data_IF_904995897880
#
_entry.id   IF_904995897880
#
_cell.length_a   1.000
_cell.length_b   1.000
_cell.length_c   1.000
_cell.angle_alpha   90.00
_cell.angle_beta   90.00
_cell.angle_gamma   90.00
#
_symmetry.space_group_name_H-M   'P 1'
#
loop_
_entity.id
_entity.type
_entity.pdbx_description
1 polymer ?
#
# COMPACT_ATOMS: atom_id res chain seq x y z
N UNK A 1 -22.12 -43.73 -29.71
CA UNK A 1 -22.97 -42.09 -29.23
C UNK A 1 -22.65 -41.61 -28.09
N UNK A 2 -23.70 -42.52 -27.05
CA UNK A 2 -23.82 -42.18 -25.77
C UNK A 2 -22.78 -41.59 -25.09
N UNK A 3 -21.27 -42.33 -25.17
CA UNK A 3 -19.99 -42.35 -24.79
C UNK A 3 -19.27 -40.51 -25.28
N UNK A 4 -19.40 -40.77 -26.24
CA UNK A 4 -19.07 -39.00 -26.95
C UNK A 4 -19.52 -37.75 -26.42
N UNK A 5 -21.36 -37.78 -26.15
CA UNK A 5 -22.28 -37.18 -25.79
C UNK A 5 -22.04 -37.20 -23.86
N UNK A 6 -21.19 -37.49 -23.52
CA UNK A 6 -20.77 -38.00 -22.33
C UNK A 6 -19.33 -36.68 -22.14
N UNK A 7 -18.59 -37.33 -22.96
CA UNK A 7 -17.40 -36.77 -22.83
C UNK A 7 -17.72 -35.05 -23.41
N UNK A 8 -18.30 -34.39 -24.05
CA UNK A 8 -18.94 -32.85 -24.57
C UNK A 8 -19.28 -32.27 -23.67
N UNK A 9 -20.14 -33.11 -22.34
CA UNK A 9 -20.67 -32.35 -21.77
C UNK A 9 -19.69 -31.95 -20.19
N UNK A 10 -18.54 -33.27 -20.14
CA UNK A 10 -17.25 -33.29 -19.20
C UNK A 10 -16.77 -31.82 -19.66
N UNK A 11 -16.69 -31.50 -21.18
CA UNK A 11 -15.59 -30.51 -21.86
C UNK A 11 -16.45 -29.05 -21.31
N UNK A 12 -17.91 -29.01 -21.37
CA UNK A 12 -18.35 -28.12 -20.76
C UNK A 12 -18.00 -27.31 -19.72
N UNK A 13 -17.94 -28.15 -18.56
CA UNK A 13 -17.55 -27.59 -17.39
C UNK A 13 -16.80 -27.47 -17.17
N UNK A 14 -15.39 -27.77 -17.94
CA UNK A 14 -14.29 -27.02 -17.97
C UNK A 14 -14.06 -25.42 -18.43
N UNK A 15 -15.17 -25.40 -19.11
CA UNK A 15 -15.48 -23.68 -19.29
C UNK A 15 -15.62 -22.93 -18.33
N UNK A 16 -14.67 -22.56 -17.33
CA UNK A 16 -15.03 -21.32 -16.10
C UNK A 16 -15.10 -19.85 -17.00
N UNK A 17 -15.80 -19.91 -17.34
CA UNK A 17 -16.00 -18.34 -18.34
C UNK A 17 -16.85 -17.16 -17.23
N UNK A 18 -15.70 -17.27 -15.93
CA UNK A 18 -16.36 -15.89 -15.40
C UNK A 18 -15.62 -14.81 -16.35
N UNK A 19 -16.69 -13.87 -16.17
CA UNK A 19 -15.87 -12.63 -17.46
C UNK A 19 -15.34 -11.80 -16.24
N UNK A 20 -14.02 -11.94 -16.79
CA UNK A 20 -12.43 -12.07 -15.79
C UNK A 20 -12.22 -10.26 -15.54
N UNK A 21 -13.12 -9.86 -14.38
CA UNK A 21 -12.73 -8.75 -13.77
C UNK A 21 -11.00 -8.80 -13.69
N UNK A 22 -10.56 -9.82 -13.64
CA UNK A 22 -9.29 -10.14 -13.23
C UNK A 22 -8.36 -10.65 -13.91
N UNK A 23 -8.43 -9.79 -15.12
CA UNK A 23 -7.17 -10.16 -16.45
C UNK A 23 -6.07 -10.28 -15.96
N UNK A 24 -5.65 -11.11 -15.90
CA UNK A 24 -4.34 -11.26 -15.89
C UNK A 24 -3.30 -11.14 -16.40
N UNK A 25 -2.86 -10.04 -16.34
CA UNK A 25 -2.08 -9.21 -17.68
C UNK A 25 -1.21 -9.96 -17.09
N UNK A 26 -0.97 -10.86 -18.68
CA UNK A 26 0.16 -11.43 -18.51
C UNK A 26 1.61 -9.62 -18.44
N UNK A 27 2.40 -10.26 -17.51
CA UNK A 27 3.62 -9.23 -17.49
C UNK A 27 4.35 -8.63 -19.07
N UNK A 28 3.88 -9.55 -19.62
CA UNK A 28 4.53 -9.29 -21.29
C UNK A 28 3.71 -8.29 -21.96
N UNK A 29 2.70 -8.15 -21.80
CA UNK A 29 1.27 -7.35 -22.57
C UNK A 29 1.33 -5.73 -22.98
N UNK A 30 1.90 -5.54 -21.43
CA UNK A 30 2.38 -4.35 -21.77
C UNK A 30 3.86 -3.97 -21.24
N UNK A 31 4.72 -3.54 -22.38
CA UNK A 31 5.94 -3.25 -22.60
C UNK A 31 5.94 -1.72 -22.45
N UNK A 32 5.18 -1.21 -21.23
CA UNK A 32 5.49 -1.03 -20.36
C UNK A 32 6.36 -0.78 -19.30
N UNK A 33 7.76 0.93 -18.75
CA UNK A 33 8.67 0.53 -17.84
C UNK A 33 7.98 0.23 -16.74
N UNK A 34 8.68 -0.63 -16.07
CA UNK A 34 8.09 -1.00 -14.64
C UNK A 34 8.50 -0.03 -13.33
N UNK A 35 7.58 0.22 -12.70
CA UNK A 35 8.35 1.63 -11.92
C UNK A 35 8.13 0.69 -10.76
N UNK A 36 9.49 0.31 -9.77
CA UNK A 36 9.41 -0.12 -8.70
C UNK A 36 9.49 0.74 -7.56
N UNK A 37 8.25 0.61 -6.52
CA UNK A 37 7.54 1.34 -5.85
C UNK A 37 8.08 0.91 -4.44
N UNK A 38 8.99 1.63 -3.46
CA UNK A 38 9.05 1.46 -1.96
C UNK A 38 8.54 1.65 -0.92
N UNK A 39 7.29 3.27 -1.61
CA UNK A 39 6.77 3.32 -0.23
C UNK A 39 5.52 3.84 -0.77
N UNK A 40 4.31 4.57 -0.19
CA UNK A 40 3.44 5.90 -0.43
C UNK A 40 2.72 6.42 0.50
N UNK A 41 2.32 7.20 0.03
CA UNK A 41 1.75 8.41 1.26
C UNK A 41 0.13 8.46 0.11
N UNK A 42 -1.12 8.47 1.14
CA UNK A 42 -2.24 8.90 1.19
C UNK A 42 -2.90 9.42 2.05
N UNK A 43 -3.10 11.02 1.48
CA UNK A 43 -4.39 12.04 2.39
C UNK A 43 -5.63 12.16 1.20
N UNK A 44 -6.59 12.68 1.95
CA UNK A 44 -7.53 13.06 1.88
C UNK A 44 -7.76 15.33 2.02
N UNK A 45 -7.80 15.08 0.99
CA UNK A 45 -8.04 16.63 0.95
C UNK A 45 -8.72 17.26 -0.49
N UNK A 46 -9.74 18.49 0.04
CA UNK A 46 -10.79 18.54 -0.59
C UNK A 46 -11.34 17.56 -1.21
N UNK A 47 -12.00 16.27 -0.49
CA UNK A 47 -12.64 15.82 -0.88
C UNK A 47 -12.10 14.69 -2.26
N UNK A 48 -10.75 14.84 -2.21
CA UNK A 48 -10.10 13.67 -3.06
C UNK A 48 -9.01 13.19 -2.47
N UNK A 49 -9.02 11.78 -2.69
CA UNK A 49 -7.62 10.94 -2.14
C UNK A 49 -6.51 11.59 -3.05
N UNK A 50 -5.40 12.27 -2.23
CA UNK A 50 -3.84 12.65 -3.15
C UNK A 50 -3.06 11.77 -2.42
N UNK A 51 -2.33 11.10 -3.57
CA UNK A 51 -1.37 9.43 -3.12
C UNK A 51 -0.19 10.48 -3.98
N UNK A 52 0.86 10.11 -2.66
CA UNK A 52 2.42 10.73 -3.25
C UNK A 52 2.96 9.43 -3.40
N UNK A 53 4.13 8.79 -4.34
CA UNK A 53 4.42 8.10 -4.31
C UNK A 53 5.70 8.14 -4.66
N UNK A 54 6.79 7.01 -3.74
CA UNK A 54 8.46 6.66 -4.12
C UNK A 54 8.65 6.14 -4.55
N UNK A 55 9.51 6.11 -5.84
CA UNK A 55 10.05 5.73 -6.39
C UNK A 55 11.22 5.35 -6.68
N UNK A 56 11.63 4.30 -6.78
CA UNK A 56 13.15 4.00 -6.72
C UNK A 56 13.63 4.21 -8.56
N UNK A 57 14.40 5.56 -8.55
CA UNK A 57 15.23 5.56 -9.69
C UNK A 57 17.16 5.35 -9.46
N UNK A 58 17.38 4.55 -10.60
CA UNK A 58 19.00 4.35 -10.88
C UNK A 58 19.24 5.60 -12.14
N UNK A 59 19.65 7.12 -11.65
CA UNK A 59 20.48 7.49 -12.65
C UNK A 59 21.38 7.86 -13.17
N UNK A 60 22.34 6.96 -11.98
CA UNK A 60 23.80 6.97 -12.43
C UNK A 60 24.73 5.98 -12.58
N UNK A 61 25.86 5.69 -13.57
CA UNK A 61 26.59 4.87 -13.86
C UNK A 61 27.40 4.32 -12.27
N UNK A 62 27.63 5.08 -11.83
CA UNK A 62 28.08 5.29 -10.31
C UNK A 62 27.29 4.19 -9.01
N UNK A 63 26.06 4.01 -9.50
CA UNK A 63 25.30 3.22 -8.40
C UNK A 63 24.17 4.08 -7.54
N UNK A 64 24.51 5.12 -7.66
CA UNK A 64 23.44 5.82 -6.69
C UNK A 64 22.12 5.85 -6.89
N UNK A 65 21.44 5.40 -5.97
CA UNK A 65 20.07 5.73 -5.77
C UNK A 65 19.12 6.53 -5.09
N UNK A 66 18.50 7.30 -5.96
CA UNK A 66 17.34 8.30 -5.30
C UNK A 66 16.44 8.36 -5.37
N UNK A 67 15.15 8.63 -4.59
CA UNK A 67 14.05 8.83 -4.68
C UNK A 67 13.61 9.47 -5.86
N UNK A 68 12.38 8.67 -5.93
CA UNK A 68 11.67 10.42 -7.39
C UNK A 68 9.84 10.25 -7.11
N UNK A 69 9.58 11.59 -6.54
CA UNK A 69 8.33 11.81 -5.93
C UNK A 69 7.25 12.13 -7.33
N UNK A 70 5.91 11.61 -6.68
CA UNK A 70 5.10 11.84 -7.94
C UNK A 70 3.75 11.76 -7.20
N UNK A 71 2.73 12.75 -7.81
CA UNK A 71 1.36 13.15 -7.00
C UNK A 71 0.34 12.86 -7.55
N UNK A 72 -0.83 12.07 -7.45
CA UNK A 72 -2.08 11.89 -8.20
C UNK A 72 -3.24 12.21 -7.29
N UNK A 73 -4.27 12.45 -8.03
CA UNK A 73 -5.78 13.01 -7.30
C UNK A 73 -6.62 11.49 -7.94
N UNK A 74 -7.52 11.66 -7.14
CA UNK A 74 -8.87 10.82 -7.44
C UNK A 74 -9.88 10.92 -6.12
N UNK A 75 -11.54 10.45 -6.65
CA UNK A 75 -12.35 10.53 -6.24
C UNK A 75 -12.13 8.92 -5.24
N UNK A 76 -12.06 7.80 -5.13
CA UNK A 76 -11.58 6.57 -4.68
C UNK A 76 -10.25 5.81 -4.94
N UNK A 77 -9.85 5.26 -4.38
CA UNK A 77 -8.34 4.71 -4.88
C UNK A 77 -8.24 3.67 -5.49
N UNK A 78 -9.42 3.46 -6.62
CA UNK A 78 -9.24 2.54 -7.98
C UNK A 78 -8.93 3.22 -8.82
N UNK A 79 -9.83 4.39 -8.93
CA UNK A 79 -9.16 5.85 -9.92
C UNK A 79 -7.89 6.16 -9.48
N UNK A 80 -7.43 6.27 -7.85
CA UNK A 80 -6.43 6.82 -7.94
C UNK A 80 -5.00 5.88 -8.16
N UNK A 81 -5.61 4.40 -7.97
CA UNK A 81 -4.31 3.50 -8.61
C UNK A 81 -3.98 3.39 -9.90
N UNK A 82 -5.20 3.56 -10.96
CA UNK A 82 -5.23 3.80 -12.37
C UNK A 82 -4.57 5.34 -12.98
N UNK A 83 -4.73 6.11 -12.08
CA UNK A 83 -4.23 7.66 -12.35
C UNK A 83 -2.63 7.34 -12.59
N UNK A 84 -2.50 7.23 -11.27
CA UNK A 84 -0.74 6.94 -10.98
C UNK A 84 -0.06 5.97 -12.12
N UNK A 85 -0.84 5.04 -12.31
CA UNK A 85 -0.83 3.58 -13.58
C UNK A 85 -0.33 4.49 -14.53
N UNK A 86 -1.09 5.26 -15.16
CA UNK A 86 -1.07 6.24 -16.28
C UNK A 86 -0.20 6.96 -16.52
N UNK A 87 -0.20 8.04 -15.30
CA UNK A 87 0.70 9.75 -14.60
C UNK A 87 2.33 9.18 -15.63
N UNK A 88 2.25 7.82 -15.35
CA UNK A 88 3.91 7.49 -15.64
C UNK A 88 4.06 7.03 -16.58
N UNK A 89 3.86 6.53 -17.53
CA UNK A 89 3.48 5.43 -18.98
C UNK A 89 3.89 4.62 -18.41
N UNK A 90 3.66 4.06 -17.01
CA UNK A 90 4.93 3.07 -16.38
C UNK A 90 3.80 2.41 -15.75
N UNK A 91 3.85 0.80 -15.08
CA UNK A 91 2.85 0.23 -14.10
C UNK A 91 3.45 0.71 -12.90
N UNK A 92 3.04 1.29 -11.75
CA UNK A 92 3.20 0.88 -10.45
C UNK A 92 3.68 -0.38 -10.10
N UNK A 93 4.51 -0.94 -9.63
CA UNK A 93 5.19 -2.15 -9.28
C UNK A 93 5.25 -2.18 -7.78
N UNK A 94 3.87 -2.46 -7.31
CA UNK A 94 4.25 -2.51 -5.19
C UNK A 94 4.70 -3.82 -4.76
N UNK A 95 5.38 -4.56 -5.23
CA UNK A 95 6.26 -5.30 -5.34
C UNK A 95 6.98 -4.91 -4.14
N UNK A 96 7.61 -4.06 -4.21
CA UNK A 96 8.88 -3.48 -3.20
C UNK A 96 8.45 -2.60 -2.00
N UNK A 97 6.78 -2.42 -2.07
CA UNK A 97 6.59 -1.34 -1.45
C UNK A 97 6.06 -1.81 -0.06
N UNK A 98 6.97 -1.48 1.03
CA UNK A 98 6.91 -1.79 2.53
C UNK A 98 6.19 -1.02 3.07
N UNK A 99 5.80 0.42 2.95
CA UNK A 99 5.18 0.86 3.96
C UNK A 99 3.82 1.62 3.21
N UNK A 100 2.75 1.81 3.53
CA UNK A 100 2.04 3.34 3.11
C UNK A 100 1.63 3.83 4.48
N UNK A 101 1.80 4.80 4.00
CA UNK A 101 1.36 6.31 5.19
C UNK A 101 0.11 6.48 5.06
N UNK A 102 -0.88 7.01 5.73
CA UNK A 102 -2.34 7.44 5.54
C UNK A 102 -2.65 8.66 6.93
N UNK A 103 -3.35 9.16 6.23
CA UNK A 103 -4.08 10.65 7.17
C UNK A 103 -4.65 9.54 8.58
N UNK A 104 -4.84 10.28 9.47
CA UNK A 104 -5.90 9.61 10.61
C UNK A 104 -7.19 9.59 10.14
N UNK A 105 -8.08 10.05 9.41
CA UNK A 105 -9.09 9.95 8.69
C UNK A 105 -9.60 9.09 7.77
N UNK A 106 -8.30 8.50 6.84
CA UNK A 106 -8.13 7.10 5.87
C UNK A 106 -8.17 6.26 6.81
N UNK A 107 -7.31 6.31 7.97
CA UNK A 107 -7.13 4.91 8.82
C UNK A 107 -9.13 4.93 9.61
N UNK A 108 -9.34 5.75 9.96
CA UNK A 108 -10.36 5.30 10.63
C UNK A 108 -11.44 5.27 9.87
N UNK A 109 -12.18 5.82 8.68
CA UNK A 109 -13.13 5.89 7.87
C UNK A 109 -12.72 5.48 6.86
N UNK A 110 -11.97 5.32 5.65
CA UNK A 110 -11.90 4.49 4.34
C UNK A 110 -10.94 3.22 4.32
N UNK A 111 -10.17 2.94 5.75
CA UNK A 111 -9.36 1.76 5.48
C UNK A 111 -9.27 0.86 4.62
N UNK A 112 -11.36 0.22 5.06
CA UNK A 112 -11.42 -1.26 4.15
C UNK A 112 -11.14 -0.98 2.71
N UNK A 113 -11.50 0.05 2.40
CA UNK A 113 -11.80 1.07 0.95
C UNK A 113 -10.19 0.40 0.42
N UNK A 114 -9.38 1.63 1.05
CA UNK A 114 -8.16 1.16 0.80
C UNK A 114 -7.58 -0.66 0.33
N UNK A 115 -7.82 -1.45 2.10
CA UNK A 115 -7.24 -2.11 1.58
C UNK A 115 -7.99 -3.40 0.80
N UNK A 116 -9.13 -3.51 0.17
CA UNK A 116 -9.64 -3.86 -0.75
C UNK A 116 -9.42 -3.54 -2.11
N UNK A 117 -9.08 -2.08 -2.08
CA UNK A 117 -8.18 -1.74 -3.55
C UNK A 117 -7.25 -1.69 -3.72
N UNK A 118 -6.52 -2.73 -3.00
CA UNK A 118 -4.99 -3.38 -2.97
C UNK A 118 -4.94 -4.22 -3.31
N UNK A 119 -6.02 -5.13 -2.50
CA UNK A 119 -6.33 -6.76 -2.56
C UNK A 119 -6.55 -6.78 -4.25
N UNK A 120 -6.95 -6.05 -4.77
CA UNK A 120 -7.29 -5.84 -6.33
C UNK A 120 -5.91 -5.88 -7.13
N UNK A 121 -4.60 -5.58 -6.70
CA UNK A 121 -3.70 -5.54 -7.37
C UNK A 121 -2.63 -6.63 -7.07
N UNK A 122 -2.26 -7.54 -7.93
CA UNK A 122 -2.01 -8.74 -8.29
C UNK A 122 -0.93 -8.36 -7.61
N UNK A 123 0.26 -7.43 -7.44
CA UNK A 123 1.56 -7.36 -7.31
C UNK A 123 1.89 -6.60 -5.81
N UNK A 124 0.48 -6.59 -4.99
CA UNK A 124 0.51 -6.08 -3.84
C UNK A 124 0.72 -6.96 -2.67
N UNK A 125 1.81 -6.90 -2.01
CA UNK A 125 2.26 -8.00 -0.59
C UNK A 125 1.22 -7.63 0.74
N UNK A 126 0.49 -8.93 1.03
CA UNK A 126 -0.11 -8.63 2.02
C UNK A 126 0.96 -8.31 3.40
N UNK A 127 2.27 -8.50 3.50
CA UNK A 127 3.05 -8.06 4.55
C UNK A 127 3.40 -6.57 3.95
N UNK A 128 2.23 -5.59 3.37
CA UNK A 128 2.52 -4.50 3.09
C UNK A 128 1.88 -3.66 4.58
N UNK A 129 2.79 -2.92 5.05
CA UNK A 129 2.67 -2.23 6.10
C UNK A 129 1.64 -0.91 5.95
N UNK A 130 0.85 -0.65 7.02
CA UNK A 130 -0.03 0.72 7.01
C UNK A 130 0.16 1.53 8.48
N UNK A 131 0.88 2.62 8.06
CA UNK A 131 0.95 3.68 9.34
C UNK A 131 0.68 4.89 9.28
N UNK A 132 0.42 5.50 10.37
CA UNK A 132 -0.35 6.77 10.07
C UNK A 132 0.04 8.23 10.66
N UNK A 133 -0.03 9.36 9.61
CA UNK A 133 0.94 10.48 10.07
C UNK A 133 0.21 10.76 10.85
N UNK A 134 0.65 11.35 11.84
CA UNK A 134 0.04 12.40 13.05
C UNK A 134 1.04 13.90 13.41
N UNK A 135 0.54 15.28 13.78
CA UNK A 135 0.50 16.43 13.22
C UNK A 135 1.49 16.78 11.97
N UNK A 136 1.73 15.84 10.94
CA UNK A 136 2.20 15.94 9.87
C UNK A 136 1.12 15.77 8.71
N UNK A 137 1.48 16.16 7.41
CA UNK A 137 0.82 15.05 6.16
C UNK A 137 1.06 14.08 5.93
N UNK A 138 0.54 12.78 5.49
CA UNK A 138 1.17 11.82 4.82
C UNK A 138 2.20 11.44 4.18
N UNK A 139 2.22 13.12 3.36
CA UNK A 139 3.28 13.43 2.02
C UNK A 139 4.69 13.91 2.88
N UNK A 140 4.51 14.96 4.15
CA UNK A 140 5.77 15.06 4.55
C UNK A 140 6.47 13.91 5.37
N UNK A 141 5.92 12.96 5.97
CA UNK A 141 6.22 11.95 6.19
C UNK A 141 6.99 10.72 5.51
N UNK A 142 6.29 10.84 4.52
CA UNK A 142 7.24 10.04 3.76
C UNK A 142 8.49 10.79 2.81
N UNK A 143 8.35 12.05 2.75
CA UNK A 143 9.39 13.21 1.92
C UNK A 143 10.54 13.59 3.26
N UNK A 144 10.12 12.93 4.51
CA UNK A 144 10.92 13.49 5.73
C UNK A 144 12.66 12.90 5.55
N UNK A 145 13.80 13.25 5.62
CA UNK A 145 15.08 12.95 5.46
C UNK A 145 15.06 11.69 6.39
N UNK A 146 15.94 10.73 6.00
CA UNK A 146 15.73 8.91 6.77
C UNK A 146 17.34 9.58 7.57
N UNK A 147 17.18 9.25 8.60
CA UNK A 147 18.06 9.09 9.60
C UNK A 147 19.42 8.31 9.06
N UNK A 148 18.63 7.33 8.10
CA UNK A 148 20.03 6.64 7.97
C UNK A 148 20.08 6.81 6.36
N UNK A 149 21.25 6.78 5.68
CA UNK A 149 21.54 6.71 3.98
C UNK A 149 20.61 6.03 3.11
N UNK A 150 20.05 6.39 2.00
CA UNK A 150 19.25 5.53 1.25
C UNK A 150 17.97 5.69 1.30
N UNK A 151 16.71 4.70 0.73
CA UNK A 151 15.47 5.73 -0.09
C UNK A 151 14.39 5.36 1.40
N UNK A 152 14.00 7.14 1.35
CA UNK A 152 12.99 7.46 2.81
C UNK A 152 12.22 5.97 3.20
N UNK A 153 11.24 5.60 2.25
CA UNK A 153 10.05 4.44 2.19
C UNK A 153 11.23 3.21 3.17
N UNK A 154 12.37 2.88 2.74
CA UNK A 154 12.91 1.77 3.34
C UNK A 154 13.65 1.92 4.10
N UNK A 155 13.68 2.90 4.69
CA UNK A 155 14.41 3.39 6.02
C UNK A 155 13.20 3.13 7.03
N UNK A 156 11.63 3.77 6.58
CA UNK A 156 10.92 3.88 7.36
C UNK A 156 10.21 2.31 8.15
N UNK A 157 10.24 1.40 6.66
CA UNK A 157 10.30 0.03 7.28
C UNK A 157 11.15 -0.41 8.43
N UNK A 158 12.60 -0.33 7.86
CA UNK A 158 13.49 -0.51 8.44
C UNK A 158 13.64 -0.25 10.25
N UNK A 159 12.79 0.95 10.10
CA UNK A 159 12.67 1.69 11.74
C UNK A 159 11.48 1.25 12.39
N UNK A 160 10.53 0.86 11.13
CA UNK A 160 9.30 -0.23 12.15
C UNK A 160 9.55 -1.10 12.48
N UNK A 161 10.05 -2.40 11.80
CA UNK A 161 10.86 -3.37 11.79
C UNK A 161 11.54 -3.80 12.96
N UNK A 162 12.75 -2.58 13.28
CA UNK A 162 13.50 -2.96 14.71
C UNK A 162 12.33 -2.76 16.03
N UNK A 163 11.54 -1.64 15.83
CA UNK A 163 10.37 -1.03 17.20
C UNK A 163 9.99 -2.46 17.38
N UNK A 164 9.08 -3.47 16.12
CA UNK A 164 8.84 -4.62 16.57
C UNK A 164 9.39 -5.40 17.08
N UNK A 165 10.46 -6.11 16.99
CA UNK A 165 11.71 -6.84 17.37
C UNK A 165 11.87 -6.61 18.91
N UNK A 166 11.72 -5.19 19.35
CA UNK A 166 12.23 -4.85 20.65
C UNK A 166 11.09 -4.46 21.38
N UNK A 167 9.70 -5.09 21.29
CA UNK A 167 8.18 -5.13 21.63
C UNK A 167 8.05 -4.00 21.75
N UNK A 168 8.38 -2.68 21.87
CA UNK A 168 7.99 -1.63 21.83
C UNK A 168 6.84 -0.92 20.99
N UNK A 169 6.04 -1.76 19.67
CA UNK A 169 5.80 -1.38 18.90
C UNK A 169 4.79 -2.56 18.42
N UNK A 170 3.37 -2.53 18.69
CA UNK A 170 2.71 -2.97 18.03
C UNK A 170 2.27 -2.35 16.36
N UNK A 171 3.00 -3.87 15.18
CA UNK A 171 2.96 -3.59 14.03
C UNK A 171 2.09 -4.54 13.20
N UNK A 172 0.75 -3.97 12.31
CA UNK A 172 0.14 -4.86 11.85
C UNK A 172 0.25 -4.40 10.01
N UNK A 173 0.97 -5.46 9.40
CA UNK A 173 0.71 -5.76 8.19
C UNK A 173 -0.31 -6.04 7.58
N UNK A 174 -1.09 -5.78 6.40
CA UNK A 174 -2.35 -5.97 5.33
C UNK A 174 -2.98 -6.88 5.90
N UNK A 175 -2.47 -8.04 5.94
CA UNK A 175 -3.71 -9.48 6.49
C UNK A 175 -4.21 -9.44 7.57
N UNK A 176 -3.58 -8.47 8.49
CA UNK A 176 -3.93 -8.22 10.22
C UNK A 176 -4.71 -7.04 10.43
N UNK A 177 -5.14 -6.71 9.21
CA UNK A 177 -6.18 -5.56 8.79
C UNK A 177 -7.38 -6.24 8.24
N UNK A 178 -7.14 -7.65 7.24
CA UNK A 178 -8.04 -8.41 6.48
C UNK A 178 -8.51 -9.70 7.38
N UNK A 179 -7.63 -9.74 9.05
CA UNK A 179 -8.31 -10.69 10.07
C UNK A 179 -9.15 -9.67 10.50
N UNK A 180 -9.16 -8.52 11.07
CA UNK A 180 -10.12 -7.63 11.63
C UNK A 180 -11.16 -7.62 11.05
N UNK A 181 -11.29 -7.27 9.21
CA UNK A 181 -12.63 -7.08 8.72
C UNK A 181 -13.28 -8.63 8.91
N UNK A 182 -12.59 -9.46 8.80
CA UNK A 182 -13.09 -11.06 8.82
C UNK A 182 -13.67 -11.42 9.98
N UNK A 183 -12.81 -11.43 10.89
CA UNK A 183 -12.93 -11.57 12.78
C UNK A 183 -13.38 -10.86 13.54
N UNK A 184 -13.61 -9.87 13.28
CA UNK A 184 -13.47 -8.57 14.25
C UNK A 184 -12.64 -8.52 15.33
N UNK A 185 -11.51 -8.74 15.16
CA UNK A 185 -10.49 -8.13 16.03
C UNK A 185 -9.90 -6.98 15.99
N UNK A 186 -9.54 -6.30 16.50
CA UNK A 186 -8.91 -4.53 16.64
C UNK A 186 -7.73 -4.91 16.46
N UNK A 187 -7.48 -3.80 15.46
CA UNK A 187 -6.02 -3.71 14.85
C UNK A 187 -5.53 -2.81 15.41
N UNK A 188 -3.89 -2.66 15.49
CA UNK A 188 -3.35 -1.06 16.00
C UNK A 188 -2.37 -1.16 14.90
N UNK A 189 -2.21 0.05 14.57
CA UNK A 189 -1.65 0.78 13.12
C UNK A 189 -0.64 1.69 14.20
N UNK A 190 0.68 1.50 13.55
CA UNK A 190 1.92 2.70 14.17
C UNK A 190 1.49 3.89 13.57
N UNK A 191 2.07 4.99 14.73
CA UNK A 191 1.50 6.27 14.36
C UNK A 191 3.28 7.12 14.41
N UNK A 192 3.53 7.37 12.93
CA UNK A 192 4.75 8.87 12.63
C UNK A 192 4.45 9.92 13.00
N UNK A 193 4.94 10.33 13.19
CA UNK A 193 5.60 12.03 13.46
C UNK A 193 6.54 12.58 12.98
N UNK A 194 6.39 14.05 13.01
CA UNK A 194 7.95 14.31 12.67
C UNK A 194 8.76 15.03 14.10
N UNK A 195 9.94 15.02 14.46
CA UNK A 195 10.58 15.61 15.44
C UNK A 195 10.97 17.11 15.17
N UNK A 196 11.12 17.57 15.90
CA UNK A 196 12.06 19.04 16.03
C UNK A 196 12.75 19.75 14.79
N UNK A 197 13.38 18.23 14.49
CA UNK A 197 14.53 18.31 13.67
C UNK A 197 14.28 18.03 12.00
N UNK A 198 13.34 17.26 12.15
CA UNK A 198 12.27 17.36 10.99
C UNK A 198 12.33 15.35 10.53
N UNK A 199 13.15 14.82 11.02
CA UNK A 199 12.74 13.11 10.84
C UNK A 199 12.10 12.56 11.56
N UNK A 200 12.01 10.96 10.78
CA UNK A 200 10.38 10.71 11.42
C UNK A 200 10.58 10.00 12.58
N UNK A 201 9.66 10.14 13.24
CA UNK A 201 10.42 9.00 14.30
C UNK A 201 8.46 8.43 14.69
N UNK A 202 8.55 7.10 15.24
CA UNK A 202 7.64 6.24 15.79
C UNK A 202 7.06 7.08 16.91
N UNK A 203 5.80 7.67 17.47
CA UNK A 203 4.97 8.07 18.27
C UNK A 203 4.34 6.98 19.26
N UNK A 204 3.63 6.23 19.07
CA UNK A 204 2.53 5.19 19.46
C UNK A 204 2.09 4.23 18.89
N UNK A 205 1.24 3.14 18.80
CA UNK A 205 0.20 2.59 17.98
C UNK A 205 -1.39 3.07 18.54
N UNK A 206 -2.09 3.29 17.71
CA UNK A 206 -3.81 3.21 17.71
C UNK A 206 -4.04 1.86 17.46
N UNK A 207 -5.27 1.80 18.30
CA UNK A 207 -5.83 0.72 18.35
C UNK A 207 -7.65 1.04 17.26
N UNK A 208 -8.04 0.81 16.71
CA UNK A 208 -9.25 0.62 16.46
C UNK A 208 -9.39 -0.98 16.58
N UNK A 209 -10.56 -0.48 17.02
CA UNK A 209 -11.83 -1.21 17.60
C UNK A 209 -12.68 -1.98 16.84
N UNK A 210 -12.86 -2.79 17.16
CA UNK A 210 -14.01 -3.54 15.82
C UNK A 210 -15.92 -2.56 15.65
N UNK A 211 -15.42 -1.71 16.69
CA UNK A 211 -17.12 -1.11 17.19
C UNK A 211 -16.53 0.31 16.27
N UNK A 212 -15.44 0.30 15.88
CA UNK A 212 -15.48 1.76 15.65
C UNK A 212 -14.84 2.61 16.30
N UNK A 213 -14.15 2.16 17.67
CA UNK A 213 -13.39 2.70 18.78
C UNK A 213 -11.98 3.02 18.51
N UNK A 214 -11.95 4.21 19.06
CA UNK A 214 -10.16 4.16 18.86
C UNK A 214 -9.75 4.53 20.09
N UNK A 215 -8.79 3.88 20.56
CA UNK A 215 -7.85 3.75 21.70
C UNK A 215 -6.60 4.26 21.61
N UNK A 216 -5.88 4.91 21.83
CA UNK A 216 -3.98 4.94 21.57
C UNK A 216 -3.10 4.17 22.84
N UNK A 217 -2.29 3.32 22.51
CA UNK A 217 -1.68 2.46 22.96
C UNK A 217 -0.27 2.97 22.83
#
# INVERSE_FOLDING_TARGET
MKKILLLIICLLMLTGCQPNKNKRVELNQNAGQILPISAFAIDKKDNLYQMTIESIRQDSLDGEVSPAYFTVKSENFSDLFYNADMMLASRLYLSHASIIIVSENIARFDIDNLVNSLLERPDARLTLRIAIAENSTPDEILQAPSVTDGIPGMALSSLLEKRTKDQTFLDFPMFRILDYSLNGRDIALPVLTLSDDGHVKPKSSIIISSDGGVKYA
#
